data_IF_486862750500
#
_entry.id   IF_486862750500
#
_cell.length_a   1.000
_cell.length_b   1.000
_cell.length_c   1.000
_cell.angle_alpha   90.00
_cell.angle_beta   90.00
_cell.angle_gamma   90.00
#
_symmetry.space_group_name_H-M   'P 1'
#
loop_
_entity.id
_entity.type
_entity.pdbx_description
1 polymer ?
#
# COMPACT_ATOMS: atom_id res chain seq x y z
N UNK A 1 -20.53 -60.78 -34.96
CA UNK A 1 -19.29 -60.36 -33.45
C UNK A 1 -18.17 -59.77 -33.71
N UNK A 2 -17.55 -59.76 -34.77
CA UNK A 2 -16.04 -58.92 -34.61
C UNK A 2 -15.73 -57.36 -34.51
N UNK A 3 -17.16 -56.69 -35.14
CA UNK A 3 -17.19 -55.01 -35.06
C UNK A 3 -17.42 -54.87 -33.50
N UNK A 4 -18.15 -55.33 -32.52
CA UNK A 4 -18.10 -55.36 -31.55
C UNK A 4 -17.51 -55.26 -30.35
N UNK A 5 -16.13 -56.49 -30.82
CA UNK A 5 -15.09 -56.42 -29.80
C UNK A 5 -13.77 -55.31 -30.35
N UNK A 6 -14.11 -54.80 -31.45
CA UNK A 6 -12.83 -53.91 -31.14
C UNK A 6 -13.32 -52.55 -30.74
N UNK A 7 -14.70 -52.36 -31.09
CA UNK A 7 -15.20 -50.81 -30.40
C UNK A 7 -14.82 -51.08 -28.34
N UNK A 8 -14.98 -52.26 -28.06
CA UNK A 8 -15.08 -52.54 -26.92
C UNK A 8 -13.34 -52.46 -26.65
N UNK A 9 -12.43 -52.75 -27.21
CA UNK A 9 -11.28 -52.67 -27.20
C UNK A 9 -10.23 -51.15 -27.23
N UNK A 10 -11.42 -50.32 -28.13
CA UNK A 10 -11.17 -48.74 -28.27
C UNK A 10 -11.63 -47.98 -27.01
N UNK A 11 -12.86 -48.51 -26.41
CA UNK A 11 -13.53 -46.97 -25.62
C UNK A 11 -12.58 -47.46 -24.29
N UNK A 12 -11.84 -49.34 -23.90
CA UNK A 12 -11.16 -49.97 -23.18
C UNK A 12 -9.87 -48.83 -22.90
N UNK A 13 -9.24 -48.38 -23.86
CA UNK A 13 -8.20 -47.63 -24.57
C UNK A 13 -8.18 -46.43 -23.78
N UNK A 14 -9.22 -45.46 -24.63
CA UNK A 14 -9.25 -44.24 -23.56
C UNK A 14 -9.92 -43.77 -22.64
N UNK A 15 -10.47 -44.77 -22.10
CA UNK A 15 -10.75 -44.79 -20.57
C UNK A 15 -9.05 -44.95 -20.12
N UNK A 16 -8.76 -46.00 -20.43
CA UNK A 16 -6.76 -46.48 -19.33
C UNK A 16 -6.27 -44.39 -19.84
N UNK A 17 -6.41 -44.13 -21.23
CA UNK A 17 -5.62 -43.14 -20.89
C UNK A 17 -6.04 -41.48 -20.27
N UNK A 18 -6.94 -42.05 -19.66
CA UNK A 18 -7.76 -40.64 -18.84
C UNK A 18 -7.48 -40.91 -17.36
N UNK A 19 -6.77 -42.50 -16.75
CA UNK A 19 -6.23 -42.47 -15.30
C UNK A 19 -4.76 -42.49 -15.46
N UNK A 20 -3.90 -42.00 -16.74
CA UNK A 20 -3.38 -41.59 -16.66
C UNK A 20 -2.85 -40.12 -15.78
N UNK A 21 -2.30 -40.13 -14.64
CA UNK A 21 -2.16 -38.76 -13.85
C UNK A 21 -1.63 -37.91 -15.03
N UNK A 22 -2.52 -36.65 -15.27
CA UNK A 22 -1.45 -35.59 -15.40
C UNK A 22 -0.18 -35.67 -14.09
N UNK A 23 1.04 -35.94 -14.66
CA UNK A 23 1.87 -35.59 -14.03
C UNK A 23 1.91 -33.81 -14.37
N UNK A 24 1.22 -33.15 -13.46
CA UNK A 24 1.45 -31.70 -13.28
C UNK A 24 3.01 -31.45 -12.92
N UNK A 25 4.35 -31.25 -14.03
CA UNK A 25 5.34 -30.64 -13.44
C UNK A 25 4.89 -29.40 -13.19
N UNK A 26 5.09 -29.97 -11.52
CA UNK A 26 5.09 -28.87 -11.06
C UNK A 26 6.61 -28.03 -10.98
N UNK A 27 6.50 -26.11 -11.67
CA UNK A 27 7.45 -25.72 -11.61
C UNK A 27 8.54 -26.29 -10.24
N UNK A 28 9.52 -26.32 -10.53
CA UNK A 28 10.19 -27.22 -9.60
C UNK A 28 11.26 -25.97 -9.23
N UNK A 29 11.03 -25.06 -9.72
CA UNK A 29 12.17 -23.31 -9.53
C UNK A 29 11.74 -22.83 -7.98
N UNK A 30 12.42 -22.80 -7.05
CA UNK A 30 12.05 -21.67 -5.51
C UNK A 30 11.51 -20.43 -5.80
N UNK A 31 10.88 -20.28 -5.15
CA UNK A 31 9.46 -19.60 -5.49
C UNK A 31 9.96 -18.96 -3.95
N UNK A 32 9.82 -17.61 -3.31
CA UNK A 32 9.94 -16.63 -1.89
C UNK A 32 8.32 -17.19 -1.59
N UNK A 33 8.39 -17.53 -0.50
CA UNK A 33 7.33 -17.55 0.43
C UNK A 33 7.21 -17.01 1.64
N UNK A 34 5.97 -16.93 2.42
CA UNK A 34 6.16 -15.97 3.57
C UNK A 34 6.12 -17.62 4.53
N UNK A 35 5.92 -18.44 5.94
CA UNK A 35 5.97 -19.25 6.53
C UNK A 35 5.35 -18.01 7.80
N UNK A 36 4.21 -18.24 7.97
CA UNK A 36 3.69 -17.59 9.38
C UNK A 36 3.41 -19.01 10.06
N UNK A 37 3.85 -18.38 11.67
CA UNK A 37 3.97 -19.22 12.91
C UNK A 37 3.17 -18.62 13.77
N UNK A 38 2.67 -17.52 13.26
CA UNK A 38 1.67 -16.85 14.40
C UNK A 38 2.69 -16.27 15.67
N UNK A 39 1.44 -15.94 16.86
CA UNK A 39 2.71 -15.25 18.12
C UNK A 39 3.99 -16.10 18.74
N UNK A 40 4.66 -15.21 18.62
CA UNK A 40 6.22 -15.96 19.36
C UNK A 40 5.55 -16.88 21.17
N UNK A 41 5.95 -17.88 21.15
CA UNK A 41 5.98 -18.79 22.30
C UNK A 41 6.71 -17.93 23.21
N UNK A 42 5.83 -17.96 24.89
CA UNK A 42 5.68 -17.67 26.65
C UNK A 42 7.05 -18.45 27.06
N UNK A 43 7.97 -18.66 26.64
CA UNK A 43 8.47 -19.80 27.00
C UNK A 43 9.84 -19.57 26.07
N UNK A 44 11.52 -19.57 26.97
CA UNK A 44 12.69 -19.36 26.50
C UNK A 44 12.35 -19.86 25.14
N UNK A 45 12.78 -19.19 23.97
CA UNK A 45 12.37 -19.43 22.73
C UNK A 45 13.72 -18.92 21.80
N UNK A 46 14.39 -19.45 20.47
CA UNK A 46 15.21 -18.70 19.63
C UNK A 46 14.47 -18.82 18.32
N UNK A 47 13.87 -17.86 18.11
CA UNK A 47 13.29 -17.95 16.81
C UNK A 47 14.41 -18.48 15.47
N UNK A 48 15.75 -17.70 15.40
CA UNK A 48 16.57 -17.97 14.55
C UNK A 48 16.56 -19.54 14.01
N UNK A 49 16.79 -19.98 15.52
CA UNK A 49 17.68 -21.54 15.48
C UNK A 49 16.11 -22.62 15.25
N UNK A 50 15.26 -21.86 15.80
CA UNK A 50 13.97 -22.37 15.45
C UNK A 50 13.89 -22.67 13.85
N UNK A 51 14.11 -21.85 13.12
CA UNK A 51 13.90 -21.15 11.52
C UNK A 51 14.56 -22.08 10.86
N UNK A 52 15.94 -21.77 11.33
CA UNK A 52 16.62 -22.77 10.75
C UNK A 52 16.62 -24.37 10.90
N UNK A 53 16.55 -24.67 12.08
CA UNK A 53 16.01 -26.14 11.93
C UNK A 53 15.37 -27.17 11.38
N UNK A 54 13.94 -26.18 11.00
CA UNK A 54 13.06 -26.15 10.22
C UNK A 54 13.44 -26.09 8.96
N UNK A 55 14.32 -25.31 8.81
CA UNK A 55 14.79 -25.74 6.95
C UNK A 55 15.76 -26.88 6.88
N UNK A 56 16.17 -27.04 7.87
CA UNK A 56 17.38 -28.44 7.68
C UNK A 56 16.38 -29.52 7.26
N UNK A 57 15.16 -29.76 8.12
CA UNK A 57 14.67 -30.74 8.21
C UNK A 57 14.06 -30.78 6.55
N UNK A 58 13.59 -29.72 5.56
CA UNK A 58 13.13 -29.63 4.51
C UNK A 58 14.16 -29.65 3.69
N UNK A 59 15.33 -29.56 3.51
CA UNK A 59 16.00 -29.36 2.83
C UNK A 59 17.24 -30.72 3.10
N UNK A 60 17.23 -31.67 1.70
CA UNK A 60 17.99 -32.49 2.00
C UNK A 60 20.44 -32.64 1.48
N UNK A 61 20.43 -30.98 1.65
CA UNK A 61 21.75 -30.93 1.81
C UNK A 61 22.24 -29.15 2.50
N UNK A 62 23.15 -29.69 2.88
CA UNK A 62 23.82 -28.54 3.87
C UNK A 62 23.49 -26.37 3.10
N UNK A 63 22.60 -26.76 1.94
CA UNK A 63 22.43 -25.38 1.57
C UNK A 63 21.14 -24.81 2.25
N UNK A 64 21.12 -25.32 3.83
CA UNK A 64 19.41 -24.75 4.16
C UNK A 64 19.73 -23.38 4.62
N UNK A 65 20.77 -22.24 4.80
CA UNK A 65 20.82 -20.91 5.15
C UNK A 65 20.78 -20.08 3.96
N UNK A 66 21.03 -20.77 2.84
CA UNK A 66 21.19 -19.97 1.58
C UNK A 66 19.82 -19.65 1.31
N UNK A 67 18.76 -20.51 1.38
CA UNK A 67 17.38 -20.25 1.13
C UNK A 67 16.53 -19.54 1.87
N UNK A 68 16.83 -19.66 3.20
CA UNK A 68 16.11 -18.78 4.20
C UNK A 68 16.97 -16.89 4.04
N UNK A 69 15.53 -16.47 3.57
CA UNK A 69 15.80 -14.82 3.06
C UNK A 69 15.65 -14.09 4.10
N UNK A 70 14.40 -14.16 5.11
CA UNK A 70 14.73 -13.37 6.26
C UNK A 70 14.10 -14.50 7.78
N UNK A 71 14.39 -14.04 8.63
CA UNK A 71 13.44 -14.00 10.42
C UNK A 71 12.41 -13.31 10.76
N UNK A 72 11.42 -13.45 10.82
CA UNK A 72 10.93 -12.35 11.96
C UNK A 72 10.72 -13.19 13.05
N UNK A 73 11.00 -12.22 14.04
CA UNK A 73 11.46 -12.11 15.58
C UNK A 73 10.88 -11.51 16.93
N UNK A 74 10.30 -10.65 16.18
CA UNK A 74 9.50 -9.74 17.08
C UNK A 74 7.99 -9.43 16.96
N UNK A 75 7.56 -9.20 16.30
CA UNK A 75 5.79 -8.83 16.59
C UNK A 75 5.17 -10.30 15.74
N UNK A 76 5.59 -10.97 15.48
CA UNK A 76 5.45 -12.43 14.91
C UNK A 76 6.49 -13.49 14.69
N UNK A 77 6.33 -14.61 14.54
CA UNK A 77 7.26 -15.78 14.83
C UNK A 77 6.77 -16.19 13.01
N UNK A 78 7.66 -16.80 12.45
CA UNK A 78 7.87 -16.86 11.06
C UNK A 78 8.81 -16.40 10.34
N UNK A 79 8.99 -16.68 8.99
CA UNK A 79 9.94 -16.63 8.12
C UNK A 79 10.09 -16.12 6.51
N UNK A 80 10.68 -16.10 5.90
CA UNK A 80 10.98 -15.73 4.14
C UNK A 80 11.77 -16.69 4.13
N UNK A 81 11.60 -17.63 3.07
CA UNK A 81 12.06 -18.32 2.32
C UNK A 81 12.18 -19.02 0.81
N UNK A 82 12.82 -19.20 0.25
CA UNK A 82 12.89 -19.75 -1.63
C UNK A 82 12.70 -21.32 -0.92
N UNK A 83 11.29 -21.90 -1.57
CA UNK A 83 10.93 -23.00 -1.46
C UNK A 83 10.33 -23.30 -2.99
N UNK A 84 10.37 -24.33 -3.20
CA UNK A 84 9.97 -25.47 -4.19
C UNK A 84 8.63 -25.74 -3.45
N UNK A 85 7.68 -26.41 -4.89
CA UNK A 85 6.26 -27.07 -4.52
C UNK A 85 6.55 -27.74 -3.50
N UNK A 86 7.19 -28.85 -3.43
CA UNK A 86 7.20 -30.12 -2.49
C UNK A 86 7.95 -29.67 -1.15
N UNK A 87 8.85 -28.44 -0.99
CA UNK A 87 9.11 -27.98 0.08
C UNK A 87 8.23 -27.09 1.00
N UNK A 88 7.70 -26.48 0.19
CA UNK A 88 6.75 -25.57 0.46
C UNK A 88 5.23 -26.46 1.15
N UNK A 89 4.94 -27.56 0.72
CA UNK A 89 3.91 -29.09 0.82
C UNK A 89 4.37 -29.23 2.00
N UNK A 90 6.02 -29.68 2.38
CA UNK A 90 6.69 -30.47 3.87
C UNK A 90 6.58 -29.19 4.88
N UNK A 91 6.59 -28.28 4.76
CA UNK A 91 6.90 -27.23 5.21
C UNK A 91 5.34 -26.66 6.37
N UNK A 92 4.51 -27.01 5.52
CA UNK A 92 3.38 -26.35 6.37
C UNK A 92 2.70 -27.39 6.39
N UNK A 93 2.69 -28.85 6.64
CA UNK A 93 2.41 -29.55 7.50
C UNK A 93 3.42 -29.71 8.77
N UNK A 94 4.31 -28.35 8.71
CA UNK A 94 5.18 -29.13 10.17
C UNK A 94 4.38 -27.94 11.60
N UNK A 95 4.51 -28.67 12.47
CA UNK A 95 3.39 -28.17 13.73
C UNK A 95 4.49 -26.77 13.84
N UNK A 96 3.45 -25.70 14.50
CA UNK A 96 3.61 -24.67 14.72
C UNK A 96 3.34 -23.54 13.45
N UNK A 97 3.47 -24.10 12.07
CA UNK A 97 2.91 -23.88 10.84
C UNK A 97 1.66 -23.04 11.05
N UNK A 98 1.23 -22.29 10.59
CA UNK A 98 0.07 -21.18 10.65
C UNK A 98 -0.42 -21.34 9.18
N UNK A 99 0.30 -20.94 8.36
CA UNK A 99 0.00 -20.77 6.63
C UNK A 99 1.25 -20.63 5.92
N UNK A 100 1.37 -21.05 4.77
CA UNK A 100 2.10 -20.84 4.01
C UNK A 100 1.78 -20.09 2.70
N UNK A 101 2.32 -19.29 2.33
CA UNK A 101 2.18 -18.11 1.18
C UNK A 101 2.76 -17.50 0.33
N UNK A 102 2.70 -17.86 -0.94
CA UNK A 102 4.00 -17.09 -1.77
C UNK A 102 3.81 -15.07 -1.42
N UNK A 103 5.20 -14.81 -1.14
CA UNK A 103 5.82 -13.11 -1.16
C UNK A 103 5.06 -13.04 -2.79
N UNK A 104 4.44 -11.43 -2.68
CA UNK A 104 4.17 -10.67 -3.73
C UNK A 104 4.84 -9.62 -3.85
N UNK A 105 5.06 -9.31 -4.72
CA UNK A 105 4.61 -7.49 -5.16
C UNK A 105 3.82 -6.88 -5.02
N UNK A 106 3.32 -6.50 -4.17
CA UNK A 106 1.94 -5.23 -4.37
C UNK A 106 2.32 -4.17 -4.68
N UNK A 107 1.07 -3.69 -5.27
CA UNK A 107 1.06 -2.53 -6.06
C UNK A 107 0.71 -1.59 -5.22
N UNK A 108 1.00 -0.09 -5.59
CA UNK A 108 0.64 0.87 -4.41
C UNK A 108 -0.60 1.42 -5.30
N UNK A 109 -1.52 1.63 -4.96
CA UNK A 109 -2.74 2.20 -5.09
C UNK A 109 -3.54 3.02 -3.94
N UNK A 110 -3.46 4.55 -4.28
CA UNK A 110 -4.01 5.43 -3.65
C UNK A 110 -5.85 5.65 -3.87
N UNK A 111 -6.11 4.96 -5.35
CA UNK A 111 -7.33 4.58 -5.11
C UNK A 111 -7.99 4.04 -4.74
N UNK A 112 -7.52 3.13 -3.82
CA UNK A 112 -8.72 2.19 -3.33
C UNK A 112 -8.26 2.46 -1.22
N UNK A 113 -7.38 2.87 -0.95
CA UNK A 113 -6.28 2.79 0.31
C UNK A 113 -7.30 3.11 1.34
N UNK A 114 -8.45 4.33 0.98
CA UNK A 114 -9.57 4.35 2.44
C UNK A 114 -11.02 3.34 1.66
N UNK A 115 -10.68 2.41 0.68
CA UNK A 115 -12.00 1.41 0.93
C UNK A 115 -11.12 0.28 1.86
N UNK A 116 -9.94 0.08 1.46
CA UNK A 116 -9.30 -0.78 2.31
C UNK A 116 -9.14 -0.99 3.58
N UNK A 117 -9.42 0.48 4.21
CA UNK A 117 -9.06 0.80 5.78
C UNK A 117 -10.65 0.97 6.03
N UNK A 118 -11.79 0.28 5.17
CA UNK A 118 -13.30 0.33 5.80
C UNK A 118 -13.76 1.62 5.69
N UNK A 119 -13.16 2.84 5.11
CA UNK A 119 -14.17 4.08 4.87
C UNK A 119 -13.86 3.64 3.18
N UNK A 120 -15.46 3.29 3.07
CA UNK A 120 -16.02 3.40 2.05
C UNK A 120 -16.74 4.39 1.43
N UNK A 121 -16.79 4.93 0.33
CA UNK A 121 -17.40 6.55 -0.19
C UNK A 121 -18.81 6.63 0.44
N UNK A 122 -19.44 5.30 0.61
CA UNK A 122 -20.71 5.56 1.74
C UNK A 122 -20.93 6.29 2.99
N UNK A 123 -19.66 5.97 3.75
CA UNK A 123 -19.83 6.02 5.11
C UNK A 123 -20.26 7.68 5.31
N UNK A 124 -21.19 7.53 6.21
CA UNK A 124 -21.75 8.81 6.90
C UNK A 124 -20.95 9.82 7.32
N UNK A 125 -20.71 10.96 6.48
CA UNK A 125 -20.37 11.94 6.77
C UNK A 125 -21.18 13.47 7.01
N UNK A 126 -20.61 14.09 7.89
CA UNK A 126 -21.17 15.20 8.17
C UNK A 126 -20.42 16.75 7.47
N UNK A 127 -21.05 16.89 6.43
CA UNK A 127 -20.42 18.05 5.47
C UNK A 127 -20.39 19.28 6.11
N UNK A 128 -21.43 19.35 6.87
CA UNK A 128 -20.92 20.73 7.69
C UNK A 128 -19.97 20.94 8.14
N UNK A 129 -19.79 19.72 9.41
CA UNK A 129 -18.47 19.96 10.50
C UNK A 129 -17.04 19.79 9.33
N UNK A 130 -17.49 18.87 8.27
CA UNK A 130 -16.13 18.37 7.75
C UNK A 130 -15.54 19.81 6.81
N UNK A 131 -16.41 20.27 6.54
CA UNK A 131 -16.02 21.63 5.16
C UNK A 131 -15.38 22.85 6.34
N UNK A 132 -16.12 23.25 7.80
CA UNK A 132 -15.00 23.90 8.67
C UNK A 132 -13.81 23.55 9.08
N UNK A 133 -13.39 21.78 8.89
CA UNK A 133 -12.16 21.21 9.42
C UNK A 133 -11.13 22.59 8.36
N UNK A 134 -9.93 22.61 9.09
CA UNK A 134 -8.49 22.62 8.34
C UNK A 134 -7.56 22.28 8.62
N UNK A 135 -6.71 21.26 6.98
CA UNK A 135 -5.84 20.61 7.47
C UNK A 135 -4.48 21.16 6.96
N UNK A 136 -3.70 21.44 7.94
CA UNK A 136 -2.59 22.18 7.82
C UNK A 136 -1.56 20.74 7.11
N UNK A 137 -0.69 21.61 5.83
CA UNK A 137 0.41 20.75 5.74
C UNK A 137 1.35 20.98 5.46
N UNK A 138 2.47 20.66 6.22
CA UNK A 138 3.58 21.40 6.13
C UNK A 138 5.09 20.35 5.60
N UNK A 139 5.17 20.60 3.81
CA UNK A 139 5.67 19.71 3.20
C UNK A 139 5.95 20.27 1.83
N UNK A 140 6.63 19.81 0.83
CA UNK A 140 7.34 20.59 -0.49
C UNK A 140 6.18 21.71 -1.31
N UNK A 141 5.16 22.13 -0.60
CA UNK A 141 3.84 22.85 -1.17
C UNK A 141 3.03 22.29 -1.52
N UNK A 142 1.98 22.57 -2.74
CA UNK A 142 1.06 21.97 -2.87
C UNK A 142 0.56 22.93 -4.70
N UNK A 143 0.41 22.08 -5.61
CA UNK A 143 0.12 22.05 -6.84
C UNK A 143 -1.51 22.58 -7.25
N UNK A 144 -1.71 23.96 -6.95
CA UNK A 144 -3.29 24.10 -6.50
C UNK A 144 -4.16 24.05 -7.56
N UNK A 145 -3.61 23.26 -8.96
CA UNK A 145 -4.67 23.17 -10.02
C UNK A 145 -5.03 21.52 -10.23
N UNK A 146 -4.23 21.34 -9.08
CA UNK A 146 -4.47 19.27 -9.56
C UNK A 146 -6.32 19.57 -9.47
N UNK A 147 -6.84 18.27 -10.42
CA UNK A 147 -8.18 17.96 -9.69
C UNK A 147 -8.67 17.54 -8.33
N UNK A 148 -7.81 17.25 -7.66
CA UNK A 148 -7.60 16.71 -6.14
C UNK A 148 -7.89 18.00 -5.41
N UNK A 149 -7.75 19.57 -5.76
CA UNK A 149 -7.94 20.48 -4.68
C UNK A 149 -9.21 21.51 -5.49
N UNK A 150 -9.45 21.16 -6.35
CA UNK A 150 -10.51 21.81 -7.31
C UNK A 150 -11.94 21.75 -5.82
N UNK A 151 -12.32 23.29 -5.84
CA UNK A 151 -13.37 23.79 -5.02
C UNK A 151 -15.28 23.92 -5.28
N UNK A 152 -15.51 22.95 -6.16
CA UNK A 152 -16.78 22.81 -6.42
C UNK A 152 -17.64 22.53 -5.56
N UNK A 153 -18.78 23.06 -5.01
CA UNK A 153 -19.62 22.67 -3.91
C UNK A 153 -19.03 23.05 -2.78
N UNK A 154 -17.81 23.70 -2.48
CA UNK A 154 -17.45 24.76 -1.39
C UNK A 154 -17.90 25.86 -0.80
N UNK A 155 -18.64 26.03 0.21
CA UNK A 155 -19.30 27.18 0.70
C UNK A 155 -18.00 28.29 1.22
N UNK A 156 -18.29 29.14 1.57
CA UNK A 156 -17.21 30.32 2.21
C UNK A 156 -15.95 29.81 2.95
N UNK A 157 -14.83 30.29 2.95
CA UNK A 157 -14.13 29.95 3.92
C UNK A 157 -14.46 30.12 5.24
N UNK A 158 -13.88 28.93 6.23
CA UNK A 158 -14.66 29.39 7.67
C UNK A 158 -14.25 30.94 8.55
N UNK A 159 -15.35 31.92 9.36
CA UNK A 159 -15.11 32.48 9.82
C UNK A 159 -13.85 32.71 10.45
N UNK A 160 -13.73 31.47 11.49
CA UNK A 160 -12.77 31.49 12.58
C UNK A 160 -11.23 31.25 11.56
N UNK A 161 -11.42 31.05 10.31
CA UNK A 161 -9.77 30.77 9.52
C UNK A 161 -9.33 32.32 9.76
N UNK A 162 -7.79 32.46 10.26
CA UNK A 162 -6.97 33.48 10.35
C UNK A 162 -5.65 33.74 9.52
N UNK A 163 -5.69 32.57 8.33
CA UNK A 163 -4.32 32.24 7.81
C UNK A 163 -4.60 33.09 6.15
N UNK A 164 -3.51 33.26 5.77
CA UNK A 164 -3.80 33.94 4.49
C UNK A 164 -3.31 32.98 3.44
N UNK A 165 -3.72 33.63 2.04
CA UNK A 165 -3.07 33.20 0.98
C UNK A 165 -1.81 33.73 0.22
N UNK A 166 -0.89 33.67 0.69
CA UNK A 166 1.02 34.46 0.61
C UNK A 166 1.31 33.15 -0.08
N UNK A 167 0.87 32.81 -1.13
CA UNK A 167 1.54 31.73 -2.14
C UNK A 167 2.49 31.67 -3.02
N UNK A 168 3.21 33.56 -3.05
CA UNK A 168 3.79 34.05 -3.96
C UNK A 168 3.73 33.57 -5.51
N UNK A 169 4.42 33.62 -6.57
CA UNK A 169 4.32 33.86 -7.74
C UNK A 169 3.48 32.93 -8.30
N UNK A 170 2.44 33.39 -8.96
CA UNK A 170 1.73 32.38 -9.72
C UNK A 170 0.97 31.17 -8.80
N UNK A 171 0.55 31.49 -7.92
CA UNK A 171 -0.56 30.90 -7.18
C UNK A 171 -1.55 31.26 -6.25
N UNK A 172 -2.38 31.36 -6.89
CA UNK A 172 -3.85 31.27 -6.46
C UNK A 172 -4.70 30.18 -5.70
N UNK A 173 -5.28 30.54 -3.81
CA UNK A 173 -6.02 29.91 -3.34
C UNK A 173 -7.28 30.35 -3.71
N UNK A 174 -8.16 29.06 -3.64
CA UNK A 174 -9.58 28.66 -3.64
C UNK A 174 -10.39 28.56 -2.29
N UNK A 175 -11.96 28.15 -2.73
CA UNK A 175 -12.22 27.24 -1.39
C UNK A 175 -11.71 26.19 -0.65
N UNK A 176 -10.76 25.78 -1.81
CA UNK A 176 -10.05 24.36 -1.03
C UNK A 176 -9.34 24.62 -0.46
N UNK A 177 -8.28 24.73 -1.37
CA UNK A 177 -7.03 25.31 -0.65
C UNK A 177 -7.04 26.83 -0.36
N UNK A 178 -7.31 27.12 0.91
CA UNK A 178 -7.74 28.45 1.58
C UNK A 178 -6.95 28.83 2.16
N UNK A 179 -5.57 28.75 2.03
CA UNK A 179 -4.12 28.95 2.98
C UNK A 179 -3.08 28.58 2.05
N UNK A 180 -2.10 29.59 1.77
CA UNK A 180 -0.96 28.73 1.84
C UNK A 180 0.17 29.91 1.88
N UNK A 181 1.57 29.07 2.13
CA UNK A 181 2.85 29.91 2.55
C UNK A 181 4.10 29.24 2.00
N UNK A 182 4.93 30.10 2.12
CA UNK A 182 6.58 29.42 1.64
C UNK A 182 7.05 30.02 2.66
N UNK A 183 8.24 29.01 3.19
CA UNK A 183 9.53 29.50 4.66
C UNK A 183 11.01 29.46 3.57
N UNK A 184 10.47 28.52 2.46
CA UNK A 184 11.70 28.73 1.45
C UNK A 184 11.63 29.06 -0.16
N UNK A 185 12.64 29.32 -0.74
CA UNK A 185 12.05 29.99 -2.15
C UNK A 185 11.27 31.00 -1.93
N UNK A 186 10.47 30.96 -3.36
CA UNK A 186 9.52 32.62 -3.52
C UNK A 186 8.11 31.79 -3.80
N UNK A 187 7.89 30.65 -3.76
CA UNK A 187 6.52 29.97 -3.90
C UNK A 187 6.12 28.91 -2.86
N UNK A 188 4.71 28.97 -2.53
CA UNK A 188 4.24 27.88 -2.05
C UNK A 188 3.96 26.77 -3.10
N UNK A 189 4.34 26.97 -4.34
CA UNK A 189 3.96 25.47 -5.68
C UNK A 189 4.63 24.79 -5.24
N UNK A 190 4.52 23.37 -5.58
CA UNK A 190 4.88 22.09 -4.89
C UNK A 190 5.93 22.24 -6.80
N UNK A 191 6.88 21.96 -6.46
CA UNK A 191 7.80 21.13 -7.63
C UNK A 191 8.38 20.03 -7.23
N UNK A 192 8.13 19.65 -6.25
CA UNK A 192 8.65 18.16 -6.10
C UNK A 192 7.10 17.05 -6.32
N UNK A 193 6.23 17.45 -5.63
CA UNK A 193 5.34 16.42 -6.13
C UNK A 193 4.48 15.87 -4.49
N UNK A 194 5.84 15.66 -3.97
CA UNK A 194 5.55 15.08 -2.53
C UNK A 194 4.56 15.62 -1.39
N UNK A 195 4.26 17.02 -1.69
CA UNK A 195 3.07 17.97 -0.64
C UNK A 195 1.83 17.96 -1.58
N UNK A 196 2.13 17.72 -2.67
CA UNK A 196 0.46 17.79 -3.24
C UNK A 196 -0.25 16.23 -3.11
N UNK A 197 1.25 15.07 -3.36
CA UNK A 197 0.17 13.75 -3.16
C UNK A 197 0.17 13.69 -1.58
N UNK A 198 0.79 14.35 -0.80
CA UNK A 198 0.53 13.81 1.23
C UNK A 198 -0.80 15.05 1.15
N UNK A 199 -0.83 16.10 0.31
CA UNK A 199 -2.65 16.72 0.29
C UNK A 199 -3.04 16.02 0.02
N UNK A 200 -3.34 15.56 -1.02
CA UNK A 200 -4.62 14.94 -1.62
C UNK A 200 -4.94 13.55 -1.17
N UNK A 201 -3.42 13.11 -0.20
CA UNK A 201 -4.16 11.78 0.66
C UNK A 201 -4.82 12.22 1.78
N UNK A 202 -4.58 13.05 2.60
CA UNK A 202 -5.49 13.79 3.40
C UNK A 202 -6.79 14.31 3.43
N UNK A 203 -6.97 15.05 2.00
CA UNK A 203 -7.92 15.94 2.01
C UNK A 203 -8.31 16.46 0.77
N UNK A 204 -8.03 15.73 -0.49
CA UNK A 204 -8.05 15.67 -1.86
C UNK A 204 -9.24 15.79 -2.19
N UNK A 205 -10.44 15.92 -2.72
CA UNK A 205 -11.44 15.82 -3.30
C UNK A 205 -11.50 14.42 -4.18
N UNK A 206 -12.94 14.11 -4.61
CA UNK A 206 -13.24 13.11 -5.50
C UNK A 206 -13.01 12.87 -6.30
N UNK A 207 -11.74 12.77 -7.28
CA UNK A 207 -10.92 12.63 -8.66
C UNK A 207 -11.62 11.00 -9.08
N UNK A 208 -12.49 11.40 -10.32
CA UNK A 208 -13.27 9.97 -10.87
C UNK A 208 -11.96 9.86 -11.49
N UNK A 209 -12.42 8.29 -12.21
CA UNK A 209 -11.38 7.98 -13.74
C UNK A 209 -9.69 8.32 -13.12
N UNK A 210 -9.34 8.38 -12.15
CA UNK A 210 -8.18 8.55 -11.81
C UNK A 210 -7.09 7.29 -11.66
N UNK A 211 -6.15 7.05 -12.43
CA UNK A 211 -5.01 6.11 -12.73
C UNK A 211 -3.82 6.88 -12.74
N UNK A 212 -2.86 6.03 -13.06
CA UNK A 212 -1.20 6.33 -13.17
C UNK A 212 -0.89 5.67 -14.35
N UNK A 213 -1.31 6.02 -15.82
CA UNK A 213 -0.67 4.94 -17.33
C UNK A 213 -1.82 4.39 -17.12
N UNK A 214 -3.16 4.20 -16.76
CA UNK A 214 -4.22 2.86 -16.41
C UNK A 214 -4.15 2.21 -14.83
N UNK A 215 -3.24 2.18 -14.65
CA UNK A 215 -3.11 1.30 -13.24
C UNK A 215 -3.39 1.69 -12.18
N UNK A 216 -4.34 1.09 -11.04
CA UNK A 216 -4.83 1.74 -10.24
C UNK A 216 -6.03 2.23 -10.22
N UNK A 217 -6.91 2.40 -11.72
CA UNK A 217 -7.99 3.10 -12.36
C UNK A 217 -9.08 2.92 -11.00
N UNK A 218 -9.71 4.01 -10.81
CA UNK A 218 -11.00 4.22 -9.64
C UNK A 218 -11.17 5.89 -9.65
N UNK A 219 -11.59 5.96 -8.23
CA UNK A 219 -11.95 7.56 -7.50
C UNK A 219 -11.01 7.69 -6.78
N UNK A 220 -9.86 8.44 -6.83
CA UNK A 220 -8.82 8.76 -5.68
C UNK A 220 -9.99 10.02 -4.70
N UNK A 221 -9.53 10.11 -3.26
CA UNK A 221 -10.05 10.89 -2.87
C UNK A 221 -8.52 10.86 -2.12
N UNK A 222 -9.22 12.21 -0.57
CA UNK A 222 -8.63 12.33 0.90
C UNK A 222 -9.48 11.11 2.26
N UNK A 223 -9.01 11.37 2.90
CA UNK A 223 -9.64 10.98 4.16
C UNK A 223 -10.90 11.77 4.67
N UNK A 224 -10.40 13.22 4.52
CA UNK A 224 -12.17 13.74 4.94
C UNK A 224 -11.56 14.65 3.82
N UNK A 225 -12.62 14.19 2.67
CA UNK A 225 -12.49 15.21 1.10
C UNK A 225 -13.44 16.45 1.47
N UNK A 226 -13.90 16.47 2.06
CA UNK A 226 -14.60 17.92 2.34
C UNK A 226 -13.74 18.99 3.64
N UNK A 227 -12.87 18.24 4.04
CA UNK A 227 -11.72 19.61 4.59
C UNK A 227 -11.11 20.62 3.76
N UNK A 228 -11.03 21.58 4.44
CA UNK A 228 -9.98 22.29 3.70
C UNK A 228 -8.34 22.15 3.69
N UNK A 229 -7.75 22.98 3.00
CA UNK A 229 -6.36 22.56 2.97
C UNK A 229 -5.66 24.19 3.48
N UNK A 230 -4.75 23.74 4.55
CA UNK A 230 -3.54 25.13 4.37
C UNK A 230 -2.29 24.41 3.78
N UNK A 231 -1.68 24.87 3.34
CA UNK A 231 -0.31 24.16 2.43
C UNK A 231 0.49 25.14 2.76
N UNK A 232 1.92 24.83 3.82
CA UNK A 232 3.28 25.62 4.29
C UNK A 232 4.18 24.77 3.55
N UNK A 233 4.87 25.53 2.73
CA UNK A 233 6.44 24.91 2.04
C UNK A 233 7.31 25.28 3.45
N UNK A 234 7.75 24.51 3.51
CA UNK A 234 9.22 24.28 4.50
C UNK A 234 10.19 22.98 3.97
N UNK A 235 9.95 22.34 3.02
CA UNK A 235 10.86 21.54 1.82
C UNK A 235 10.75 22.00 0.45
N UNK A 236 12.28 21.96 0.38
CA UNK A 236 12.83 22.62 -1.35
C UNK A 236 12.36 21.49 -2.26
N UNK A 237 12.43 22.44 -3.44
CA UNK A 237 12.15 21.04 -4.59
C UNK A 237 13.21 19.93 -5.17
N UNK A 238 14.04 19.25 -4.04
CA UNK A 238 15.09 18.32 -3.75
C UNK A 238 14.37 17.55 -2.98
N UNK A 239 13.08 17.73 -1.91
CA UNK A 239 12.49 17.23 -1.42
C UNK A 239 13.02 16.92 0.29
N UNK A 240 14.26 17.81 0.51
CA UNK A 240 15.13 18.17 1.84
C UNK A 240 14.26 19.47 2.35
N UNK A 241 14.09 18.96 4.26
CA UNK A 241 13.43 20.41 4.80
C UNK A 241 14.48 20.97 5.55
N UNK A 242 14.44 22.45 5.79
CA UNK A 242 14.84 22.91 6.76
C UNK A 242 14.38 23.10 7.91
N UNK A 243 15.25 22.71 8.79
CA UNK A 243 14.64 23.01 10.64
C UNK A 243 14.14 24.00 10.65
N UNK A 244 15.19 25.14 10.39
CA UNK A 244 14.57 26.79 9.84
C UNK A 244 13.52 26.70 9.56
N UNK A 245 13.21 26.72 8.89
CA UNK A 245 12.02 26.54 8.00
C UNK A 245 10.83 26.46 8.51
N UNK A 246 10.99 25.13 8.85
CA UNK A 246 10.49 24.15 9.84
C UNK A 246 9.89 24.96 11.43
N UNK A 247 10.63 25.73 12.66
CA UNK A 247 10.40 26.25 13.12
C UNK A 247 10.11 27.84 12.89
N UNK A 248 10.15 28.48 11.28
CA UNK A 248 9.58 29.55 11.44
C UNK A 248 7.84 29.61 11.08
N UNK A 249 7.57 28.45 11.19
CA UNK A 249 6.13 27.83 11.31
C UNK A 249 5.33 27.79 12.49
N UNK A 250 6.07 27.51 13.08
CA UNK A 250 5.67 27.17 14.79
C UNK A 250 5.03 28.32 15.68
N UNK A 251 5.45 29.75 15.43
CA UNK A 251 5.15 30.65 16.25
C UNK A 251 3.82 31.11 15.94
N UNK A 252 3.41 30.64 14.68
CA UNK A 252 1.91 31.17 14.40
C UNK A 252 0.65 30.90 15.16
N UNK A 253 -0.32 31.65 15.77
CA UNK A 253 -1.79 30.85 16.27
C UNK A 253 -2.63 31.26 15.04
N UNK A 254 -3.24 30.41 14.64
CA UNK A 254 -4.21 30.16 13.62
C UNK A 254 -5.39 30.39 14.17
#
# INVERSE_FOLDING_TARGET
>A
MVRHLSLVFCVSFILACTFLSKCDAGDDNPKLHIVYMGSLPKTPYSPSSHHLSMMQQVFVENDSTNFLIHSYKRSFNGFAAMLTNHQKEKISQMEGVVSVFPSKNLQLHTTRSWDFLGLSKSVKRNRAIESDVVIGVLDTGVWPESDSFKDEGFGPVPKNWKGSCVGGKNFTCNNKIIGARYYIEDTARDLNGHGSHTASTAAGNYVHRASLFGLAKGTARGGVPFARIAAYKVCGGLGLCDSSAILKFLPRKF
#
